data_IF_869491496709
#
_entry.id   IF_869491496709
#
_cell.length_a   1.000
_cell.length_b   1.000
_cell.length_c   1.000
_cell.angle_alpha   90.00
_cell.angle_beta   90.00
_cell.angle_gamma   90.00
#
_symmetry.space_group_name_H-M   'P 1'
#
loop_
_entity.id
_entity.type
_entity.pdbx_description
1 polymer ?
#
# COMPACT_ATOMS: atom_id res chain seq x y z
N UNK A 1 -5.08 -17.32 -7.41
CA UNK A 1 -4.65 -17.39 -8.70
C UNK A 1 -5.44 -15.60 -8.95
N UNK A 2 -7.00 -15.29 -8.59
CA UNK A 2 -7.19 -14.14 -8.71
C UNK A 2 -6.61 -12.36 -7.69
N UNK A 3 -6.52 -13.10 -6.74
CA UNK A 3 -5.42 -11.96 -5.78
C UNK A 3 -3.70 -12.30 -6.47
N UNK A 4 -3.19 -12.51 -6.77
CA UNK A 4 -1.92 -12.65 -7.37
C UNK A 4 -1.74 -12.26 -8.84
N UNK A 5 -2.85 -12.39 -9.54
CA UNK A 5 -3.00 -11.52 -10.45
C UNK A 5 -3.42 -10.00 -10.84
N UNK A 6 -4.35 -9.90 -9.23
CA UNK A 6 -4.47 -8.41 -9.15
C UNK A 6 -3.62 -7.83 -8.54
N UNK A 7 -2.92 -8.17 -8.23
CA UNK A 7 -1.37 -7.31 -7.12
C UNK A 7 -0.38 -7.31 -8.24
N UNK A 8 -0.47 -7.95 -9.02
CA UNK A 8 0.44 -8.17 -10.20
C UNK A 8 0.29 -7.03 -11.23
N UNK A 9 -1.09 -7.22 -11.30
CA UNK A 9 -1.56 -5.94 -12.41
C UNK A 9 -1.06 -4.93 -11.73
N UNK A 10 -1.96 -4.41 -10.52
CA UNK A 10 -1.65 -3.11 -9.85
C UNK A 10 -0.23 -3.10 -9.30
N UNK A 11 0.70 -3.64 -8.96
CA UNK A 11 1.87 -3.42 -9.17
C UNK A 11 2.66 -2.97 -10.28
N UNK A 12 2.38 -3.69 -11.15
CA UNK A 12 2.75 -3.09 -12.32
C UNK A 12 2.37 -2.03 -13.25
N UNK A 13 0.87 -1.48 -13.35
CA UNK A 13 0.40 -0.29 -13.66
C UNK A 13 0.94 0.66 -12.90
N UNK A 14 1.13 0.41 -11.35
CA UNK A 14 1.85 1.47 -10.59
C UNK A 14 3.38 1.93 -10.58
N UNK A 15 3.96 0.96 -10.86
CA UNK A 15 5.67 1.02 -10.95
C UNK A 15 5.34 1.79 -12.72
N UNK A 16 4.71 1.55 -13.76
CA UNK A 16 4.85 2.23 -14.56
C UNK A 16 4.48 3.82 -14.67
N UNK A 17 3.70 4.30 -14.34
CA UNK A 17 2.97 5.32 -13.92
C UNK A 17 3.84 6.02 -12.79
N UNK A 18 4.96 5.59 -11.53
CA UNK A 18 5.17 6.11 -10.90
C UNK A 18 6.68 6.51 -11.44
N UNK A 19 7.32 5.48 -12.22
CA UNK A 19 8.26 6.07 -13.36
C UNK A 19 8.16 7.48 -14.31
N UNK A 20 7.02 7.16 -15.02
CA UNK A 20 6.89 8.17 -15.77
C UNK A 20 7.09 9.70 -15.54
N UNK A 21 6.13 9.73 -14.39
CA UNK A 21 5.70 10.99 -13.39
C UNK A 21 7.34 11.78 -12.47
N UNK A 22 8.01 10.26 -12.20
CA UNK A 22 8.83 11.16 -11.15
C UNK A 22 10.04 11.22 -12.31
N UNK A 23 10.41 10.46 -13.53
CA UNK A 23 11.30 10.42 -14.01
C UNK A 23 12.53 12.11 -14.51
N UNK A 24 11.53 12.72 -14.43
CA UNK A 24 11.90 14.06 -14.69
C UNK A 24 12.36 15.04 -13.13
N UNK A 25 11.94 14.15 -12.29
CA UNK A 25 12.47 15.01 -10.49
C UNK A 25 13.39 14.46 -10.54
N UNK A 26 13.95 13.36 -10.64
CA UNK A 26 15.63 12.70 -10.60
C UNK A 26 16.46 12.96 -11.51
N UNK A 27 16.67 14.10 -11.85
CA UNK A 27 17.67 14.36 -13.23
C UNK A 27 18.60 15.16 -12.38
N UNK A 28 19.79 14.35 -11.94
CA UNK A 28 21.07 14.92 -11.47
C UNK A 28 21.73 16.57 -12.59
N UNK A 29 22.76 17.09 -11.71
CA UNK A 29 23.09 18.31 -12.61
C UNK A 29 23.82 17.77 -13.72
N UNK A 30 24.37 16.51 -14.04
CA UNK A 30 25.10 16.36 -15.01
C UNK A 30 23.58 16.02 -16.40
N UNK A 31 22.41 15.97 -15.82
CA UNK A 31 21.79 15.41 -17.17
C UNK A 31 21.11 14.14 -16.91
N UNK A 32 21.83 13.30 -16.11
CA UNK A 32 21.62 11.53 -15.99
C UNK A 32 20.44 11.72 -15.38
N UNK A 33 19.33 10.38 -15.18
CA UNK A 33 18.53 10.36 -14.10
C UNK A 33 19.06 9.22 -12.88
N UNK A 34 18.91 9.61 -12.11
CA UNK A 34 19.25 9.27 -10.94
C UNK A 34 18.45 8.07 -10.64
N UNK A 35 18.30 6.62 -11.61
CA UNK A 35 17.68 5.24 -11.53
C UNK A 35 17.95 4.66 -10.19
N UNK A 36 19.17 4.91 -9.51
CA UNK A 36 19.00 4.20 -8.02
C UNK A 36 18.44 4.58 -7.54
N UNK A 37 18.15 6.17 -7.17
CA UNK A 37 17.10 6.60 -5.81
C UNK A 37 15.77 6.55 -6.69
N UNK A 38 15.69 6.54 -8.14
CA UNK A 38 13.86 6.49 -8.43
C UNK A 38 13.78 5.04 -8.21
N UNK A 39 14.54 4.42 -8.25
CA UNK A 39 14.17 2.64 -7.89
C UNK A 39 13.96 2.43 -6.70
N UNK A 40 15.23 2.92 -5.65
CA UNK A 40 14.84 2.71 -4.11
C UNK A 40 13.56 3.11 -3.57
N UNK A 41 13.06 4.38 -4.08
CA UNK A 41 11.70 5.12 -3.62
C UNK A 41 10.71 3.96 -4.40
N UNK A 42 10.70 3.54 -5.41
CA UNK A 42 9.89 3.03 -6.09
C UNK A 42 9.55 1.48 -5.27
N UNK A 43 10.94 0.98 -4.74
CA UNK A 43 10.80 -0.48 -3.84
C UNK A 43 10.06 0.45 -2.49
N UNK A 44 10.49 1.56 -1.98
CA UNK A 44 9.84 1.41 -0.61
C UNK A 44 8.36 2.05 -0.62
N UNK A 45 7.94 2.58 -1.94
CA UNK A 45 6.41 3.07 -1.65
C UNK A 45 5.84 1.42 -1.83
N UNK A 46 6.27 0.50 -2.91
CA UNK A 46 6.03 -1.01 -2.79
C UNK A 46 5.56 -1.30 -1.38
N UNK A 47 6.51 -1.89 -1.20
CA UNK A 47 6.79 -2.36 0.23
C UNK A 47 5.70 -1.88 0.93
N UNK A 48 5.70 -0.21 1.27
CA UNK A 48 4.49 0.36 2.45
C UNK A 48 3.55 -0.25 2.17
N UNK A 49 2.83 0.01 0.96
CA UNK A 49 1.93 -0.42 0.12
C UNK A 49 1.68 -1.76 0.53
N UNK A 50 2.29 -2.97 0.57
CA UNK A 50 2.42 -4.03 0.37
C UNK A 50 2.07 -4.61 2.27
N UNK A 51 2.94 -3.66 3.30
CA UNK A 51 2.80 -4.00 4.40
C UNK A 51 1.32 -3.53 5.02
N UNK A 52 0.82 -2.67 4.41
CA UNK A 52 -0.13 -1.68 4.77
C UNK A 52 -1.29 -3.07 4.26
N UNK A 53 -1.13 -3.63 2.88
CA UNK A 53 -2.38 -4.51 2.41
C UNK A 53 -2.01 -6.07 3.68
N UNK A 54 -0.79 -6.60 3.88
CA UNK A 54 -1.08 -7.42 4.64
C UNK A 54 -1.99 -7.48 5.84
N UNK A 55 -1.76 -6.35 6.38
CA UNK A 55 -2.46 -5.54 7.97
C UNK A 55 -3.61 -5.56 7.67
N UNK A 56 -3.89 -4.92 6.85
CA UNK A 56 -5.83 -4.42 6.38
C UNK A 56 -6.50 -6.38 5.82
N UNK A 57 -5.59 -6.93 5.53
CA UNK A 57 -6.04 -8.18 5.30
C UNK A 57 -6.23 -9.13 6.44
N UNK A 58 -5.51 -8.93 7.74
CA UNK A 58 -5.55 -10.19 8.80
C UNK A 58 -6.44 -9.13 10.15
N UNK A 59 -6.11 -7.70 9.73
CA UNK A 59 -7.05 -7.04 10.48
C UNK A 59 -9.10 -6.79 10.09
N UNK A 60 -9.25 -6.86 8.95
CA UNK A 60 -10.33 -7.51 8.44
C UNK A 60 -11.12 -8.48 8.35
N UNK A 61 -10.22 -9.82 8.28
CA UNK A 61 -10.40 -11.14 8.99
C UNK A 61 -10.66 -11.23 10.10
N UNK A 62 -9.87 -10.80 10.82
CA UNK A 62 -9.75 -10.95 12.84
C UNK A 62 -11.54 -10.17 12.92
N UNK A 63 -11.72 -8.89 12.27
CA UNK A 63 -13.12 -8.28 12.67
C UNK A 63 -13.99 -9.02 12.37
N UNK A 64 -13.76 -9.28 10.82
CA UNK A 64 -15.06 -10.09 10.54
C UNK A 64 -15.42 -11.58 11.45
N UNK A 65 -14.72 -12.27 11.79
CA UNK A 65 -14.16 -13.57 12.22
C UNK A 65 -15.42 -12.65 14.03
N UNK A 66 -14.85 -11.99 14.32
CA UNK A 66 -15.30 -10.92 16.10
C UNK A 66 -16.86 -10.63 15.53
N UNK A 67 -16.83 -10.14 15.26
CA UNK A 67 -18.41 -9.51 14.77
C UNK A 67 -19.27 -10.66 14.72
N UNK A 68 -19.27 -11.65 13.77
CA UNK A 68 -19.99 -12.86 13.63
C UNK A 68 -19.80 -13.91 14.77
N UNK A 69 -19.20 -13.59 15.78
CA UNK A 69 -19.23 -14.39 17.28
C UNK A 69 -19.98 -13.43 17.78
N UNK A 70 -20.23 -12.32 17.69
CA UNK A 70 -21.28 -11.63 18.28
C UNK A 70 -22.55 -11.24 17.69
N UNK A 71 -23.02 -12.35 16.86
CA UNK A 71 -24.48 -12.35 16.10
C UNK A 71 -24.75 -11.23 15.27
N UNK A 72 -23.65 -10.56 14.88
CA UNK A 72 -24.15 -9.48 13.71
C UNK A 72 -24.36 -10.09 12.51
N UNK A 73 -25.03 -9.55 11.82
CA UNK A 73 -25.64 -9.80 10.67
C UNK A 73 -24.91 -9.96 9.61
N UNK A 74 -24.08 -10.88 8.41
CA UNK A 74 -22.88 -11.03 7.91
C UNK A 74 -22.56 -9.95 6.76
N UNK A 75 -23.61 -9.34 6.16
CA UNK A 75 -23.59 -8.47 5.32
C UNK A 75 -22.93 -6.92 6.57
N UNK A 76 -23.96 -6.66 7.74
CA UNK A 76 -23.05 -5.31 8.74
C UNK A 76 -21.97 -5.88 8.94
N UNK A 77 -21.00 -7.12 9.70
CA UNK A 77 -20.07 -7.64 10.02
C UNK A 77 -19.11 -7.15 8.97
N UNK A 78 -19.42 -7.46 7.60
CA UNK A 78 -18.69 -7.34 6.37
C UNK A 78 -18.09 -5.72 6.44
N UNK A 79 -19.56 -4.98 6.27
CA UNK A 79 -19.07 -3.49 6.23
C UNK A 79 -18.66 -2.54 7.19
N UNK A 80 -18.69 -3.42 8.48
CA UNK A 80 -18.18 -2.90 9.49
C UNK A 80 -16.73 -3.07 9.79
N UNK A 81 -16.32 -4.71 9.29
CA UNK A 81 -14.88 -4.60 9.20
C UNK A 81 -14.35 -3.70 7.91
N UNK A 82 -14.82 -3.93 6.87
CA UNK A 82 -14.16 -2.94 5.84
C UNK A 82 -13.65 -1.88 6.05
N UNK A 83 -14.59 -0.75 7.09
CA UNK A 83 -14.45 0.28 7.33
C UNK A 83 -13.62 0.29 8.28
N UNK A 84 -13.26 -0.29 9.34
CA UNK A 84 -12.23 -0.56 10.49
C UNK A 84 -10.78 -0.52 9.91
N UNK A 85 -10.55 -1.38 8.57
CA UNK A 85 -9.42 -2.45 8.17
C UNK A 85 -8.95 -1.01 7.23
N UNK A 86 -9.92 -0.42 6.65
CA UNK A 86 -9.06 0.55 6.01
C UNK A 86 -8.77 2.00 6.58
N UNK A 87 -9.16 2.17 7.54
CA UNK A 87 -8.63 3.15 9.00
C UNK A 87 -7.38 2.68 9.59
N UNK A 88 -7.22 1.52 9.38
CA UNK A 88 -5.68 0.53 10.35
C UNK A 88 -4.90 0.69 8.85
N UNK A 89 -5.35 0.53 7.90
CA UNK A 89 -4.71 0.64 6.49
C UNK A 89 -3.51 1.67 6.24
N UNK A 90 -4.91 3.01 6.26
CA UNK A 90 -4.21 4.20 5.80
C UNK A 90 -3.33 4.67 6.90
N UNK A 91 -3.70 3.94 8.84
CA UNK A 91 -2.44 4.84 9.78
C UNK A 91 -1.44 3.82 9.58
N UNK A 92 -1.26 2.44 9.18
CA UNK A 92 -0.28 1.85 9.07
C UNK A 92 0.82 2.68 7.80
N UNK A 93 0.03 2.58 6.61
CA UNK A 93 0.67 3.23 5.52
C UNK A 93 1.45 4.61 5.65
N UNK A 94 0.68 5.22 6.45
CA UNK A 94 1.25 6.89 6.60
C UNK A 94 2.27 6.58 7.92
N UNK A 95 2.70 5.90 8.62
CA UNK A 95 3.62 4.98 9.41
C UNK A 95 4.67 4.86 8.67
N UNK A 96 4.46 3.60 7.84
CA UNK A 96 5.67 3.31 7.07
C UNK A 96 6.30 4.37 6.03
N UNK A 97 5.42 5.01 5.85
CA UNK A 97 5.75 6.00 4.70
C UNK A 97 6.70 6.60 5.59
N UNK A 98 6.25 7.41 6.62
CA UNK A 98 7.33 8.43 7.70
C UNK A 98 8.28 7.76 8.06
N UNK A 99 8.11 6.16 8.40
CA UNK A 99 9.79 5.71 8.96
C UNK A 99 10.44 5.60 7.65
N UNK A 100 10.19 5.15 6.85
CA UNK A 100 11.28 5.03 5.69
C UNK A 100 11.66 6.31 5.01
N UNK A 101 11.67 7.40 5.74
CA UNK A 101 11.72 8.56 5.26
C UNK A 101 11.27 8.83 3.28
N UNK A 102 10.56 8.48 2.75
CA UNK A 102 10.06 8.74 1.75
C UNK A 102 10.11 10.27 1.32
N UNK A 103 10.04 10.78 2.17
CA UNK A 103 10.03 12.49 1.78
C UNK A 103 11.27 12.50 3.00
N UNK A 104 12.45 12.88 2.38
CA UNK A 104 13.84 13.42 2.78
C UNK A 104 13.48 14.99 2.77
N UNK A 105 13.25 15.37 4.03
CA UNK A 105 13.59 17.14 4.10
C UNK A 105 15.57 17.43 4.17
#
# INVERSE_FOLDING_TARGET
FTLIVDYGVFFSVFGILFYLDNRKKYILQNGETDKSLLKSDLVKIISSLGIGEVVYTIARWSLQYYLLLLNYEPYMASIISQLISTVIYMVTLNLTIKLTKLFKD
#
